data_IF_744201469540
#
_entry.id   IF_744201469540
#
_cell.length_a   1.000
_cell.length_b   1.000
_cell.length_c   1.000
_cell.angle_alpha   90.00
_cell.angle_beta   90.00
_cell.angle_gamma   90.00
#
_symmetry.space_group_name_H-M   'P 1'
#
loop_
_entity.id
_entity.type
_entity.pdbx_description
1 polymer ?
#
# COMPACT_ATOMS: atom_id res chain seq x y z
N UNK A 1 2.92 -23.94 3.47
CA UNK A 1 2.91 -22.71 4.88
C UNK A 1 4.37 -21.81 4.81
N UNK A 2 4.00 -20.62 5.30
CA UNK A 2 5.51 -20.09 5.63
C UNK A 2 5.95 -20.32 6.77
N UNK A 3 6.93 -20.65 7.24
CA UNK A 3 7.83 -20.23 8.23
C UNK A 3 7.50 -18.95 9.23
N UNK A 4 6.68 -19.16 10.72
CA UNK A 4 6.52 -17.93 11.41
C UNK A 4 8.10 -17.80 11.65
N UNK A 5 8.32 -16.48 11.78
CA UNK A 5 9.60 -16.08 12.30
C UNK A 5 10.18 -16.26 13.89
N UNK A 6 11.01 -16.59 14.15
CA UNK A 6 11.59 -17.07 15.63
C UNK A 6 11.82 -15.98 16.14
N UNK A 7 12.13 -16.29 17.68
CA UNK A 7 12.78 -14.91 18.76
C UNK A 7 14.02 -14.33 18.15
N UNK A 8 15.08 -14.96 17.98
CA UNK A 8 15.84 -14.42 16.81
C UNK A 8 15.78 -13.56 15.82
N UNK A 9 14.63 -14.00 14.47
CA UNK A 9 14.45 -12.81 13.44
C UNK A 9 13.93 -11.36 14.41
N UNK A 10 12.90 -12.00 15.24
CA UNK A 10 12.51 -10.79 16.07
C UNK A 10 13.31 -9.72 16.53
N UNK A 11 14.12 -10.58 17.41
CA UNK A 11 15.05 -9.50 18.02
C UNK A 11 16.25 -8.76 17.12
N UNK A 12 16.26 -9.38 15.71
CA UNK A 12 17.36 -8.88 14.68
C UNK A 12 16.21 -7.26 13.97
N UNK A 13 15.12 -8.45 13.26
CA UNK A 13 14.09 -6.83 12.89
C UNK A 13 14.48 -4.89 13.95
N UNK A 14 13.70 -5.92 15.37
CA UNK A 14 13.62 -4.43 16.51
C UNK A 14 15.07 -3.58 16.11
N UNK A 15 16.03 -4.40 16.03
CA UNK A 15 17.45 -4.19 16.17
C UNK A 15 17.76 -2.65 15.05
N UNK A 16 17.42 -3.91 13.75
CA UNK A 16 17.65 -2.89 13.10
C UNK A 16 16.62 -1.66 12.95
N UNK A 17 15.36 -1.83 13.12
CA UNK A 17 14.18 -0.78 13.13
C UNK A 17 14.51 -0.03 13.66
N UNK A 18 15.20 -0.16 15.33
CA UNK A 18 15.66 1.10 16.42
C UNK A 18 16.59 2.03 15.56
N UNK A 19 17.80 1.04 15.05
CA UNK A 19 18.21 1.60 14.60
C UNK A 19 18.45 2.69 12.94
N UNK A 20 16.99 3.11 12.93
CA UNK A 20 16.75 3.31 11.19
C UNK A 20 15.48 3.97 11.15
N UNK A 21 14.34 3.75 12.37
CA UNK A 21 13.49 4.64 12.58
C UNK A 21 13.29 5.73 12.17
N UNK A 22 13.64 6.74 13.01
CA UNK A 22 13.11 8.20 13.41
C UNK A 22 14.28 8.65 12.04
N UNK A 23 14.69 8.12 11.18
CA UNK A 23 15.82 8.95 9.98
C UNK A 23 14.85 8.40 8.64
N UNK A 24 14.28 7.68 8.60
CA UNK A 24 12.96 7.18 7.57
C UNK A 24 11.53 7.36 7.82
N UNK A 25 11.32 7.46 9.04
CA UNK A 25 9.83 8.33 9.27
C UNK A 25 10.11 9.71 8.92
N UNK A 26 11.22 10.49 9.39
CA UNK A 26 11.40 12.24 8.96
C UNK A 26 11.30 12.52 7.37
N UNK A 27 11.61 11.36 6.41
CA UNK A 27 11.27 10.86 5.17
C UNK A 27 9.98 11.20 4.52
N UNK A 28 8.89 10.75 5.57
CA UNK A 28 7.36 11.05 5.18
C UNK A 28 6.85 12.45 4.59
N UNK A 29 6.07 12.49 3.57
CA UNK A 29 5.99 13.65 3.41
C UNK A 29 3.67 13.99 3.99
N UNK A 30 3.81 14.83 4.59
CA UNK A 30 2.14 14.80 4.40
C UNK A 30 1.97 15.86 3.64
N UNK A 31 2.97 16.39 3.09
CA UNK A 31 2.26 17.23 1.59
C UNK A 31 1.84 16.43 0.54
N UNK A 32 2.57 15.69 0.66
CA UNK A 32 2.30 14.30 -0.77
C UNK A 32 1.12 13.74 -0.15
N UNK A 33 0.61 13.31 0.92
CA UNK A 33 -0.29 12.49 1.75
C UNK A 33 -0.94 13.14 2.75
N UNK A 34 -1.86 14.15 1.98
CA UNK A 34 -2.56 14.42 3.24
C UNK A 34 -3.31 13.94 4.22
N UNK A 35 -3.43 13.50 5.60
CA UNK A 35 -4.26 12.86 6.60
C UNK A 35 -5.52 12.84 6.39
N UNK A 36 -6.07 14.04 6.35
CA UNK A 36 -7.37 14.91 6.44
C UNK A 36 -7.98 14.23 5.53
N UNK A 37 -7.27 14.60 4.04
CA UNK A 37 -8.56 14.10 2.93
C UNK A 37 -8.14 12.60 2.97
N UNK A 38 -7.49 11.37 2.99
CA UNK A 38 -7.29 10.33 3.38
C UNK A 38 -8.57 9.72 4.30
N UNK A 39 -8.60 9.80 5.48
CA UNK A 39 -9.71 10.07 6.27
C UNK A 39 -11.10 10.07 5.61
N UNK A 40 -11.07 11.01 4.68
CA UNK A 40 -12.75 11.88 4.17
C UNK A 40 -12.77 10.69 3.41
N UNK A 41 -11.63 9.97 2.30
CA UNK A 41 -11.87 8.98 1.39
C UNK A 41 -12.20 7.59 2.15
N UNK A 42 -11.19 7.09 3.32
CA UNK A 42 -11.82 6.17 3.84
C UNK A 42 -13.30 5.83 4.51
N UNK A 43 -13.81 6.91 5.28
CA UNK A 43 -15.03 7.04 5.17
C UNK A 43 -15.88 6.80 3.78
N UNK A 44 -16.25 7.87 2.90
CA UNK A 44 -17.02 7.27 1.87
C UNK A 44 -16.93 6.20 1.18
N UNK A 45 -15.57 5.64 1.18
CA UNK A 45 -15.57 4.39 0.37
C UNK A 45 -15.95 3.54 1.17
N UNK A 46 -15.77 3.37 2.53
CA UNK A 46 -15.96 1.96 3.68
C UNK A 46 -17.67 2.34 3.69
N UNK A 47 -18.21 3.21 3.58
CA UNK A 47 -19.65 3.50 3.48
C UNK A 47 -20.43 3.15 2.27
N UNK A 48 -19.70 2.40 1.26
CA UNK A 48 -20.23 2.34 -0.34
C UNK A 48 -20.93 3.34 -0.09
N UNK A 49 -20.53 4.61 -0.26
CA UNK A 49 -21.48 5.48 -0.96
C UNK A 49 -21.75 5.43 -2.69
N UNK A 50 -22.72 6.32 -2.98
CA UNK A 50 -23.38 6.07 -4.28
C UNK A 50 -21.97 6.95 -5.00
N UNK A 51 -21.94 8.09 -4.56
CA UNK A 51 -20.95 9.41 -4.86
C UNK A 51 -19.04 9.00 -4.46
N UNK A 52 -18.29 8.35 -5.21
CA UNK A 52 -16.50 8.52 -4.05
C UNK A 52 -15.69 9.05 -4.97
N UNK A 53 -14.96 10.23 -4.65
CA UNK A 53 -13.86 10.71 -5.04
C UNK A 53 -12.57 10.00 -5.52
N UNK A 54 -13.58 9.18 -6.93
CA UNK A 54 -11.84 8.10 -7.44
C UNK A 54 -10.93 8.68 -8.17
N UNK A 55 -11.32 10.01 -8.11
CA UNK A 55 -10.29 10.65 -8.67
C UNK A 55 -8.65 10.95 -7.51
N UNK A 56 -9.47 11.62 -6.78
CA UNK A 56 -8.71 12.21 -5.46
C UNK A 56 -8.55 10.42 -4.82
N UNK A 57 -8.80 10.03 -4.71
CA UNK A 57 -8.24 8.52 -4.08
C UNK A 57 -6.76 8.05 -4.68
N UNK A 58 -6.99 7.57 -5.92
CA UNK A 58 -6.18 7.57 -6.60
C UNK A 58 -4.54 8.55 -7.12
N UNK A 59 -5.14 9.96 -6.75
CA UNK A 59 -4.21 10.71 -7.07
C UNK A 59 -3.41 10.81 -5.49
N UNK A 60 -3.95 10.78 -4.66
CA UNK A 60 -3.93 10.67 -2.84
C UNK A 60 -2.57 9.11 -3.14
N UNK A 61 -3.11 8.20 -3.65
CA UNK A 61 -2.19 6.81 -3.95
C UNK A 61 -1.21 6.80 -4.38
N UNK A 62 -1.08 7.70 -5.62
CA UNK A 62 0.12 7.81 -6.51
C UNK A 62 0.83 8.96 -5.72
N UNK A 63 0.93 9.92 -4.91
CA UNK A 63 1.64 10.46 -4.14
C UNK A 63 1.38 12.28 -5.29
N UNK A 64 0.15 12.21 -6.08
CA UNK A 64 -0.48 13.46 -7.30
C UNK A 64 -0.90 14.15 -6.48
N UNK A 65 -1.67 14.37 -5.18
CA UNK A 65 -2.47 15.20 -4.29
C UNK A 65 -2.19 16.49 -5.22
N UNK A 66 -3.13 17.66 -5.81
CA UNK A 66 -3.10 18.71 -6.06
C UNK A 66 -3.04 19.04 -7.02
N UNK A 67 -2.27 17.83 -8.23
CA UNK A 67 -2.08 18.07 -9.47
C UNK A 67 -2.57 17.94 -10.54
N UNK A 68 -2.53 18.67 -11.48
CA UNK A 68 -3.53 18.51 -12.83
C UNK A 68 -3.17 17.97 -13.96
N UNK A 69 -1.80 18.19 -13.90
CA UNK A 69 -1.14 17.19 -14.85
C UNK A 69 -0.33 15.88 -14.30
N UNK A 70 -1.03 14.42 -14.48
CA UNK A 70 -0.71 13.40 -14.40
C UNK A 70 -0.66 12.40 -15.59
N UNK A 71 -0.30 11.83 -15.47
CA UNK A 71 -0.39 10.81 -17.04
C UNK A 71 -1.79 10.17 -18.00
N UNK A 72 -1.91 10.66 -18.78
CA UNK A 72 -3.62 9.90 -19.61
C UNK A 72 -3.85 8.34 -19.06
N UNK A 73 -2.44 7.68 -19.20
CA UNK A 73 -3.03 6.31 -18.44
C UNK A 73 -3.46 6.39 -17.01
N UNK A 74 -3.28 7.17 -16.27
CA UNK A 74 -4.03 7.14 -14.94
C UNK A 74 -5.68 7.44 -14.70
N UNK A 75 -5.57 8.88 -16.19
CA UNK A 75 -7.38 9.27 -16.30
C UNK A 75 -7.83 8.31 -17.01
N UNK A 76 -7.59 7.46 -17.78
CA UNK A 76 -8.14 6.03 -18.08
C UNK A 76 -8.45 5.19 -16.99
N UNK A 77 -7.20 4.92 -16.48
CA UNK A 77 -7.82 4.08 -15.09
C UNK A 77 -8.77 4.99 -14.41
N UNK A 78 -8.59 5.67 -13.76
CA UNK A 78 -9.79 6.37 -13.13
C UNK A 78 -11.11 6.23 -13.74
N UNK A 79 -11.26 6.60 -14.72
CA UNK A 79 -12.75 6.47 -15.62
C UNK A 79 -13.08 4.65 -15.48
N UNK A 80 -11.83 4.16 -15.89
CA UNK A 80 -12.46 2.73 -15.77
C UNK A 80 -13.01 2.20 -14.29
N UNK A 81 -12.45 2.78 -13.29
CA UNK A 81 -12.78 2.40 -12.23
C UNK A 81 -14.50 2.88 -11.78
N UNK A 82 -14.34 4.31 -12.35
CA UNK A 82 -15.86 5.28 -12.08
C UNK A 82 -16.88 3.97 -12.61
N UNK A 83 -16.59 3.41 -13.53
CA UNK A 83 -17.50 3.24 -14.27
C UNK A 83 -17.75 1.44 -13.71
N UNK A 84 -17.16 1.15 -12.86
CA UNK A 84 -17.27 -0.44 -12.37
C UNK A 84 -17.83 0.14 -11.16
N UNK A 85 -17.59 1.38 -9.99
CA UNK A 85 -18.20 1.55 -8.81
C UNK A 85 -19.34 1.33 -8.65
N UNK A 86 -20.83 1.59 -9.51
CA UNK A 86 -22.16 1.65 -9.33
C UNK A 86 -22.28 -0.20 -9.39
N UNK A 87 -21.65 -1.12 -9.83
CA UNK A 87 -21.45 -2.66 -10.34
C UNK A 87 -21.12 -3.51 -9.11
N UNK A 88 -19.49 -2.92 -8.33
CA UNK A 88 -19.08 -3.19 -7.18
C UNK A 88 -20.02 -2.96 -5.95
N UNK A 89 -21.14 -2.18 -6.38
CA UNK A 89 -21.55 -0.75 -5.26
C UNK A 89 -22.90 -2.17 -4.76
N UNK A 90 -23.39 -2.38 -5.83
CA UNK A 90 -24.71 -3.41 -5.97
C UNK A 90 -24.40 -5.11 -5.77
N UNK A 91 -22.93 -5.25 -6.10
CA UNK A 91 -22.57 -6.58 -5.41
C UNK A 91 -22.10 -6.68 -4.41
N UNK A 92 -21.53 -5.53 -3.79
CA UNK A 92 -21.04 -5.50 -1.89
C UNK A 92 -22.06 -5.59 -1.06
N UNK A 93 -23.31 -4.66 -1.39
CA UNK A 93 -24.76 -4.51 -0.63
C UNK A 93 -26.28 -5.72 -0.67
N UNK A 94 -25.04 -6.20 -1.58
CA UNK A 94 -26.17 -8.15 -2.22
C UNK A 94 -25.61 -9.19 -1.56
N UNK A 95 -24.28 -9.09 -1.13
CA UNK A 95 -23.26 -10.03 -0.56
C UNK A 95 -23.38 -10.32 0.42
N UNK A 96 -23.52 -10.00 1.61
CA UNK A 96 -24.14 -10.08 2.84
C UNK A 96 -22.56 -10.70 3.38
N UNK A 97 -22.55 -12.18 4.09
CA UNK A 97 -21.55 -12.71 4.48
C UNK A 97 -20.18 -12.35 4.02
N UNK A 98 -20.63 -12.97 2.65
CA UNK A 98 -19.44 -12.63 1.62
C UNK A 98 -18.55 -11.48 1.32
N UNK A 99 -19.15 -10.53 1.73
CA UNK A 99 -18.51 -8.98 1.28
C UNK A 99 -17.26 -8.92 2.71
N UNK A 100 -16.59 -9.82 2.63
CA UNK A 100 -15.02 -9.77 2.99
C UNK A 100 -14.13 -8.81 2.20
N UNK A 101 -12.94 -8.61 3.06
CA UNK A 101 -11.61 -8.23 2.40
C UNK A 101 -11.23 -8.68 1.20
N UNK A 102 -11.19 -10.12 1.10
CA UNK A 102 -10.51 -11.32 0.16
C UNK A 102 -11.18 -11.42 -0.83
N UNK A 103 -12.79 -11.00 -0.77
CA UNK A 103 -13.96 -11.28 -2.12
C UNK A 103 -13.90 -9.69 -2.34
N UNK A 104 -13.62 -8.81 -1.99
CA UNK A 104 -13.58 -7.28 -2.32
C UNK A 104 -12.38 -7.47 -3.25
N UNK A 105 -11.16 -8.01 -2.71
CA UNK A 105 -9.58 -7.44 -3.44
C UNK A 105 -10.16 -8.42 -4.29
N UNK A 106 -10.33 -9.89 -4.63
CA UNK A 106 -10.77 -10.60 -5.74
C UNK A 106 -11.86 -9.84 -6.80
N UNK A 107 -12.51 -9.20 -6.13
CA UNK A 107 -14.00 -8.66 -7.65
C UNK A 107 -13.14 -7.41 -8.17
N UNK A 108 -12.32 -6.83 -7.58
CA UNK A 108 -11.34 -5.97 -8.10
C UNK A 108 -10.03 -6.52 -8.93
N UNK A 109 -9.35 -7.47 -8.29
CA UNK A 109 -7.95 -7.78 -9.02
C UNK A 109 -8.99 -8.61 -10.89
N UNK A 110 -9.74 -9.28 -10.30
CA UNK A 110 -10.24 -9.83 -11.75
C UNK A 110 -10.83 -9.22 -12.43
N UNK A 111 -11.03 -8.00 -12.38
CA UNK A 111 -11.88 -7.16 -13.35
C UNK A 111 -10.88 -5.84 -13.85
N UNK A 112 -9.76 -5.63 -13.04
CA UNK A 112 -9.15 -4.33 -13.83
C UNK A 112 -7.58 -5.03 -13.87
N UNK A 113 -7.47 -6.62 -13.52
CA UNK A 113 -6.37 -7.57 -14.13
C UNK A 113 -5.16 -7.05 -13.18
N UNK A 114 -4.58 -7.91 -13.21
CA UNK A 114 -3.52 -8.59 -12.18
C UNK A 114 -2.42 -7.50 -12.33
N UNK A 115 -2.21 -6.64 -13.37
CA UNK A 115 -1.14 -6.10 -13.56
C UNK A 115 -1.28 -4.11 -12.68
N UNK A 116 -2.62 -4.54 -12.49
CA UNK A 116 -3.09 -3.68 -11.45
C UNK A 116 -3.07 -3.62 -10.39
N UNK A 117 -2.74 -4.67 -9.92
CA UNK A 117 -2.27 -5.25 -8.22
C UNK A 117 -2.82 -4.27 -7.24
N UNK A 118 -1.67 -3.03 -7.65
CA UNK A 118 -1.80 -1.75 -6.13
C UNK A 118 -2.74 -1.47 -6.15
N UNK A 119 -3.71 -1.42 -6.82
CA UNK A 119 -5.06 -0.51 -7.53
C UNK A 119 -6.29 -1.09 -6.77
N UNK A 120 -6.41 -2.52 -7.17
CA UNK A 120 -6.92 -3.18 -6.27
C UNK A 120 -6.83 -3.30 -4.90
N UNK A 121 -5.80 -3.25 -4.49
CA UNK A 121 -5.24 -3.35 -2.92
C UNK A 121 -5.76 -2.01 -2.36
N UNK A 122 -5.18 -1.35 -2.88
CA UNK A 122 -5.88 0.24 -2.34
C UNK A 122 -7.27 0.41 -2.26
N UNK A 123 -8.13 -0.08 -3.49
CA UNK A 123 -9.28 0.20 -3.10
C UNK A 123 -9.85 -0.80 -2.09
N UNK A 124 -9.58 -1.91 -2.10
CA UNK A 124 -9.80 -2.94 -1.05
C UNK A 124 -9.77 -2.29 0.53
N UNK A 125 -8.09 -1.68 0.37
CA UNK A 125 -7.90 -0.56 1.74
C UNK A 125 -8.96 0.13 2.02
N UNK A 126 -9.36 1.08 1.09
CA UNK A 126 -10.35 1.75 1.09
C UNK A 126 -11.71 1.75 1.57
N UNK A 127 -12.43 0.42 1.09
CA UNK A 127 -13.41 -0.02 1.55
C UNK A 127 -13.41 -0.92 2.77
N UNK A 128 -12.08 -1.54 3.01
CA UNK A 128 -11.96 -2.60 4.49
C UNK A 128 -10.78 -1.25 5.36
N UNK A 129 -10.51 -0.29 5.93
CA UNK A 129 -9.46 0.50 5.96
C UNK A 129 -9.23 -0.30 7.52
N UNK A 130 -9.79 -0.62 8.23
CA UNK A 130 -9.63 -1.13 9.92
C UNK A 130 -8.96 -2.66 9.60
N UNK A 131 -9.09 -3.50 8.47
CA UNK A 131 -8.92 -4.64 8.32
C UNK A 131 -7.63 -5.05 7.17
N UNK A 132 -7.43 -4.16 6.23
CA UNK A 132 -6.19 -4.13 5.21
C UNK A 132 -5.54 -3.11 5.41
N UNK A 133 -4.06 -3.26 5.48
CA UNK A 133 -3.27 -2.22 5.26
C UNK A 133 -2.95 -1.52 3.93
N UNK A 134 -2.78 -0.53 3.98
CA UNK A 134 -2.07 0.33 2.32
C UNK A 134 -0.50 -0.82 2.22
N UNK A 135 -0.85 -1.61 0.80
CA UNK A 135 0.49 -2.31 0.45
C UNK A 135 0.78 -1.34 -0.90
N UNK A 136 2.27 -1.48 -0.92
CA UNK A 136 2.99 -0.79 -1.67
C UNK A 136 4.23 -1.60 -2.45
N UNK A 137 4.65 -1.55 -3.28
CA UNK A 137 6.36 -1.84 -4.15
C UNK A 137 7.21 -1.67 -2.29
N UNK A 138 6.95 -0.23 -1.96
CA UNK A 138 8.00 0.43 -0.67
C UNK A 138 7.63 -0.89 0.32
N UNK A 139 6.60 -0.47 0.93
CA UNK A 139 5.95 -1.71 2.54
C UNK A 139 6.74 -2.99 1.82
N UNK A 140 6.24 -3.29 0.80
CA UNK A 140 6.45 -5.03 0.56
C UNK A 140 7.77 -5.69 0.53
N UNK A 141 8.57 -4.21 -0.19
CA UNK A 141 10.38 -4.80 0.12
C UNK A 141 10.90 -4.09 1.21
N UNK A 142 10.40 -3.16 2.20
CA UNK A 142 10.55 -2.88 3.53
C UNK A 142 11.06 -4.46 4.37
N UNK A 143 9.02 -4.97 3.76
CA UNK A 143 8.93 -5.94 4.81
C UNK A 143 9.84 -7.25 4.43
N UNK A 144 9.97 -7.67 3.75
CA UNK A 144 10.94 -8.35 2.92
C UNK A 144 12.39 -8.52 3.15
N UNK A 145 12.75 -7.48 3.09
CA UNK A 145 14.17 -7.29 3.70
C UNK A 145 14.10 -7.61 5.23
N UNK A 146 13.55 -6.80 6.03
CA UNK A 146 13.73 -7.24 6.94
C UNK A 146 13.59 -8.06 7.79
N UNK A 147 12.24 -8.96 7.41
CA UNK A 147 12.47 -10.49 7.07
C UNK A 147 13.54 -11.73 6.21
N UNK A 148 14.42 -10.70 5.84
CA UNK A 148 15.84 -11.47 5.27
C UNK A 148 15.24 -12.63 4.16
N UNK A 149 14.38 -12.49 3.71
CA UNK A 149 13.61 -13.83 2.49
C UNK A 149 14.49 -14.09 1.80
N UNK A 150 15.07 -15.40 1.66
CA UNK A 150 15.64 -15.64 0.33
C UNK A 150 15.18 -15.58 -1.07
N UNK A 151 15.85 -14.81 -2.01
CA UNK A 151 15.35 -14.63 -2.71
C UNK A 151 13.93 -14.19 -3.35
N UNK A 152 13.53 -13.35 -2.02
CA UNK A 152 12.44 -12.58 -1.79
C UNK A 152 11.58 -11.96 -3.52
N UNK A 153 10.44 -12.06 -3.62
CA UNK A 153 9.76 -11.41 -4.05
C UNK A 153 9.96 -9.95 -4.18
N UNK A 154 10.28 -9.28 -5.59
CA UNK A 154 10.25 -7.83 -5.70
C UNK A 154 9.17 -7.16 -5.63
N UNK A 155 8.03 -7.57 -5.84
CA UNK A 155 6.70 -6.55 -5.94
C UNK A 155 5.26 -7.18 -5.08
N UNK A 156 4.30 -7.55 -4.69
CA UNK A 156 3.50 -7.85 -4.29
C UNK A 156 2.18 -7.95 -5.89
N UNK A 157 1.59 -9.03 -5.73
CA UNK A 157 0.79 -9.37 -6.37
C UNK A 157 -0.33 -10.55 -6.60
N UNK A 158 -0.75 -10.83 -4.73
CA UNK A 158 -1.75 -11.58 -4.26
C UNK A 158 -2.47 -11.75 -3.24
N UNK A 159 -3.32 -11.47 -2.77
CA UNK A 159 -4.02 -11.52 -1.52
C UNK A 159 -3.48 -11.86 -0.73
N UNK A 160 -2.50 -13.06 -0.39
CA UNK A 160 -1.28 -13.71 0.29
C UNK A 160 -0.53 -12.84 0.96
N UNK A 161 -0.09 -11.81 0.03
CA UNK A 161 1.29 -10.60 0.35
C UNK A 161 0.19 -9.40 1.15
N UNK A 162 -0.68 -9.65 1.06
CA UNK A 162 -1.52 -8.63 2.10
C UNK A 162 -2.03 -8.94 2.84
N UNK A 163 -2.17 -10.28 3.49
CA UNK A 163 -2.16 -10.93 4.69
C UNK A 163 -1.28 -10.92 5.75
N UNK A 164 -0.09 -11.43 4.77
CA UNK A 164 1.48 -11.48 5.16
C UNK A 164 2.01 -9.78 5.74
N UNK A 165 1.55 -8.83 4.71
CA UNK A 165 2.01 -7.42 5.66
C UNK A 165 1.10 -6.66 7.10
N UNK A 166 0.19 -7.67 6.62
CA UNK A 166 -0.52 -7.21 7.69
C UNK A 166 -0.40 -7.95 9.18
N UNK A 167 0.06 -9.13 8.99
CA UNK A 167 0.76 -9.98 10.38
C UNK A 167 1.98 -8.61 10.62
N UNK A 168 2.72 -8.95 9.79
CA UNK A 168 3.76 -8.12 10.11
C UNK A 168 4.33 -7.08 10.65
N UNK A 169 3.39 -6.16 9.83
CA UNK A 169 3.17 -4.44 10.60
C UNK A 169 2.41 -4.60 12.15
N UNK A 170 1.52 -5.63 11.85
CA UNK A 170 0.77 -5.92 13.44
C UNK A 170 1.76 -6.16 14.55
N UNK A 171 2.62 -7.41 14.29
CA UNK A 171 3.80 -8.07 14.89
C UNK A 171 4.84 -6.91 15.60
N UNK A 172 5.60 -6.41 14.09
CA UNK A 172 6.27 -5.53 14.20
C UNK A 172 6.33 -3.88 14.98
N UNK A 173 4.90 -3.36 14.79
CA UNK A 173 4.56 -2.70 15.02
C UNK A 173 4.41 -2.43 16.95
N UNK A 174 3.68 -3.78 17.75
CA UNK A 174 3.54 -4.05 18.79
C UNK A 174 5.04 -4.33 19.63
N UNK A 175 6.24 -5.16 18.90
CA UNK A 175 7.50 -5.50 19.11
C UNK A 175 8.35 -3.86 19.33
N UNK A 176 8.06 -2.74 19.20
CA UNK A 176 8.43 -1.84 18.82
C UNK A 176 7.96 -0.33 19.51
N UNK A 177 6.69 -0.95 19.70
CA UNK A 177 6.23 -0.31 20.82
C UNK A 177 5.65 1.07 19.95
N UNK A 178 5.44 1.18 18.54
CA UNK A 178 4.35 2.34 18.04
C UNK A 178 3.50 2.32 17.72
N UNK A 179 2.50 2.90 16.82
CA UNK A 179 1.50 3.00 16.23
C UNK A 179 1.67 2.53 14.88
N UNK A 180 1.11 1.25 14.82
CA UNK A 180 0.79 0.60 13.04
C UNK A 180 0.44 1.61 11.92
N UNK A 181 0.16 2.66 12.43
CA UNK A 181 -0.34 3.94 10.95
C UNK A 181 1.16 4.47 11.57
N UNK A 182 2.20 4.77 12.09
CA UNK A 182 3.38 5.44 11.79
C UNK A 182 4.74 4.39 11.56
N UNK A 183 4.68 3.17 12.02
CA UNK A 183 5.20 1.86 11.55
C UNK A 183 4.90 1.48 9.97
N UNK A 184 3.47 1.73 9.24
CA UNK A 184 3.49 1.70 8.33
C UNK A 184 4.24 3.08 6.80
N UNK A 185 4.29 3.87 7.92
CA UNK A 185 4.91 5.36 6.97
C UNK A 185 6.41 4.84 7.02
N UNK A 186 6.83 4.44 8.00
CA UNK A 186 8.47 4.22 8.57
C UNK A 186 8.87 3.06 7.25
N UNK A 187 7.85 2.01 7.13
CA UNK A 187 8.29 0.69 6.54
C UNK A 187 8.18 1.04 5.10
N UNK A 188 7.18 1.76 4.57
CA UNK A 188 7.13 2.60 3.10
C UNK A 188 8.76 3.48 2.94
N UNK A 189 9.23 4.20 3.77
CA UNK A 189 10.13 5.09 3.52
C UNK A 189 11.31 4.02 3.36
N UNK A 190 11.87 3.38 4.56
CA UNK A 190 12.90 2.33 4.75
C UNK A 190 13.09 1.74 3.09
N UNK A 191 11.60 0.71 2.94
CA UNK A 191 11.98 0.10 1.86
C UNK A 191 11.68 0.93 0.36
N UNK A 192 11.67 2.25 0.24
CA UNK A 192 12.14 2.98 -0.64
C UNK A 192 13.53 3.42 -0.64
N UNK A 193 14.25 3.69 0.42
CA UNK A 193 15.92 3.63 0.90
C UNK A 193 16.80 2.37 -0.05
N UNK A 194 15.85 1.13 0.18
CA UNK A 194 16.75 -0.11 -0.32
C UNK A 194 16.87 -0.43 -1.80
N UNK A 195 16.07 0.55 -2.70
CA UNK A 195 16.49 0.57 -4.18
C UNK A 195 17.64 1.13 -4.23
N UNK A 196 18.46 0.41 -4.86
CA UNK A 196 20.03 0.88 -5.54
C UNK A 196 19.85 2.32 -6.65
N UNK A 197 20.44 3.45 -5.87
CA UNK A 197 20.54 4.70 -6.44
C UNK A 197 21.22 4.00 -8.10
N UNK A 198 20.29 4.48 -9.33
CA UNK A 198 21.41 4.25 -10.53
C UNK A 198 22.05 5.73 -10.28
N UNK A 199 23.39 5.38 -10.20
CA UNK A 199 24.62 6.15 -10.82
C UNK A 199 24.40 6.76 -12.54
N UNK A 200 24.24 8.28 -12.10
CA UNK A 200 23.51 9.03 -12.87
C UNK A 200 25.56 8.98 -13.57
N UNK A 201 25.37 8.28 -14.59
CA UNK A 201 26.83 8.07 -15.35
C UNK A 201 27.03 9.89 -15.95
N UNK A 202 27.89 10.78 -15.50
CA UNK A 202 28.54 11.86 -15.47
C UNK A 202 28.25 12.08 -17.23
N UNK A 203 27.72 13.01 -17.44
CA UNK A 203 28.05 13.78 -19.28
C UNK A 203 29.68 13.45 -19.42
N UNK A 204 29.68 12.40 -20.53
CA UNK A 204 31.41 12.40 -21.21
C UNK A 204 31.53 13.70 -21.71
N UNK A 205 32.72 14.49 -20.83
CA UNK A 205 33.09 15.80 -21.57
C UNK A 205 33.47 15.12 -22.93
N UNK A 206 33.27 15.88 -24.36
CA UNK A 206 33.37 15.49 -25.50
C UNK A 206 34.49 16.88 -25.74
N UNK A 207 36.29 16.21 -26.04
CA UNK A 207 36.99 16.58 -26.33
C UNK A 207 37.08 16.61 -27.50
#
# INVERSE_FOLDING_TARGET
MEESLKATDWQRITDEVKSTYTSHLELYSFKKYPALDYERLKDTFSALAEKVDLSAALLWKWGHWGKDNYPSKHKLLISEIESLWPGFRDWALSAGDQFTPEATFEWWDKRLGKLRYITSAYLTHLIHPLQVPIIDQHNFRGMNHLRQIPYAKKKPSNWCDIVRLKHFLREASKRYESPEAEFDKYLMMYGRALKPRKVRSSPKEQS
#
